data_IF_623212726021
#
_entry.id   IF_623212726021
#
_cell.length_a   1.000
_cell.length_b   1.000
_cell.length_c   1.000
_cell.angle_alpha   90.00
_cell.angle_beta   90.00
_cell.angle_gamma   90.00
#
_symmetry.space_group_name_H-M   'P 1'
#
loop_
_entity.id
_entity.type
_entity.pdbx_description
1 polymer ?
#
# COMPACT_ATOMS: atom_id res chain seq x y z
N UNK A 1 -12.36 4.47 -1.32
CA UNK A 1 -11.93 3.56 -2.67
C UNK A 1 -12.82 4.23 -3.68
N UNK A 2 -12.07 4.03 -4.81
CA UNK A 2 -12.26 5.02 -5.83
C UNK A 2 -13.81 3.99 -6.45
N UNK A 3 -14.02 4.64 -7.27
CA UNK A 3 -15.07 4.27 -8.09
C UNK A 3 -15.16 3.11 -8.59
N UNK A 4 -15.65 1.96 -8.67
CA UNK A 4 -15.58 0.39 -9.66
C UNK A 4 -14.86 0.92 -11.19
N UNK A 5 -15.66 1.99 -11.47
CA UNK A 5 -15.59 3.01 -13.19
C UNK A 5 -14.86 3.88 -13.28
N UNK A 6 -14.05 4.18 -12.04
CA UNK A 6 -13.32 4.85 -12.56
C UNK A 6 -11.86 5.03 -13.81
N UNK A 7 -12.22 5.93 -14.25
CA UNK A 7 -11.03 5.67 -15.31
C UNK A 7 -9.62 5.72 -14.86
N UNK A 8 -8.80 4.54 -15.41
CA UNK A 8 -6.97 5.17 -15.32
C UNK A 8 -6.48 5.82 -15.85
N UNK A 9 -5.71 6.80 -15.40
CA UNK A 9 -4.92 7.69 -15.84
C UNK A 9 -3.73 6.42 -16.65
N UNK A 10 -3.34 6.02 -15.95
CA UNK A 10 -2.23 5.16 -16.03
C UNK A 10 -1.93 3.57 -16.10
N UNK A 11 -2.02 2.88 -17.23
CA UNK A 11 -1.99 1.38 -16.94
C UNK A 11 -0.98 0.49 -17.45
N UNK A 12 -0.27 -0.40 -16.51
CA UNK A 12 0.80 -0.71 -16.70
C UNK A 12 0.38 -2.56 -16.98
N UNK A 13 1.34 -2.91 -17.46
CA UNK A 13 1.48 -4.85 -17.35
C UNK A 13 2.60 -5.71 -16.62
N UNK A 14 2.52 -6.13 -15.44
CA UNK A 14 3.39 -7.10 -14.93
C UNK A 14 3.27 -8.57 -15.22
N UNK A 15 4.60 -9.03 -15.28
CA UNK A 15 4.23 -10.46 -15.70
C UNK A 15 4.06 -11.53 -14.85
N UNK A 16 3.80 -11.32 -12.96
CA UNK A 16 3.39 -12.01 -12.32
C UNK A 16 2.10 -11.52 -12.25
N UNK A 17 1.25 -11.78 -10.91
CA UNK A 17 0.29 -11.84 -10.56
C UNK A 17 0.43 -10.51 -9.33
N UNK A 18 -0.15 -9.48 -9.75
CA UNK A 18 0.73 -8.08 -8.93
C UNK A 18 -0.11 -8.48 -7.61
N UNK A 19 -1.36 -8.80 -7.61
CA UNK A 19 -2.15 -9.28 -6.04
C UNK A 19 -1.22 -10.13 -5.41
N UNK A 20 -0.34 -11.01 -5.76
CA UNK A 20 -0.01 -11.92 -4.43
C UNK A 20 0.66 -11.46 -3.44
N UNK A 21 0.95 -10.17 -3.23
CA UNK A 21 1.63 -10.02 -1.73
C UNK A 21 0.63 -9.06 -1.03
N UNK A 22 -0.49 -8.86 -1.82
CA UNK A 22 -1.78 -8.26 -0.65
C UNK A 22 -2.47 -9.59 -0.45
N UNK A 23 -2.72 -10.61 -1.19
CA UNK A 23 -3.12 -11.91 -0.71
C UNK A 23 -2.61 -12.65 0.29
N UNK A 24 -1.75 -12.46 0.62
CA UNK A 24 -0.64 -13.01 1.70
C UNK A 24 -0.84 -11.92 3.04
N UNK A 25 -1.77 -11.98 3.83
CA UNK A 25 -1.92 -10.81 5.05
C UNK A 25 -1.15 -10.54 5.99
N UNK A 26 0.02 -11.52 5.70
CA UNK A 26 1.39 -10.71 6.66
C UNK A 26 2.07 -9.83 5.54
N UNK A 27 2.03 -9.95 4.31
CA UNK A 27 3.18 -9.14 3.73
C UNK A 27 1.90 -7.24 3.37
N UNK A 28 0.49 -8.15 3.20
CA UNK A 28 -0.18 -6.82 2.98
C UNK A 28 -0.05 -6.02 4.45
N UNK A 29 -0.46 -6.07 5.55
CA UNK A 29 -0.45 -5.99 7.09
C UNK A 29 1.23 -5.04 6.77
N UNK A 30 2.51 -5.75 6.27
CA UNK A 30 3.44 -4.96 6.12
C UNK A 30 3.54 -3.71 5.14
N UNK A 31 3.09 -4.36 4.26
CA UNK A 31 3.31 -3.29 3.21
C UNK A 31 2.21 -2.11 3.91
N UNK A 32 1.07 -2.02 4.44
CA UNK A 32 0.15 -1.05 4.73
C UNK A 32 1.03 -0.44 6.09
N UNK A 33 2.10 -1.05 6.57
CA UNK A 33 2.98 -0.41 7.60
C UNK A 33 4.14 0.75 6.87
N UNK A 34 4.22 -0.07 5.65
CA UNK A 34 5.93 0.72 5.14
C UNK A 34 5.05 1.92 4.11
N UNK A 35 3.90 2.01 3.67
CA UNK A 35 3.49 3.26 2.88
C UNK A 35 2.16 3.61 3.74
N UNK A 36 2.25 5.15 4.15
CA UNK A 36 1.62 5.34 5.54
C UNK A 36 0.11 6.42 3.85
N UNK A 37 -1.13 6.36 4.70
CA UNK A 37 -2.37 6.97 4.61
C UNK A 37 -2.89 6.10 3.11
N UNK A 38 -2.77 4.72 3.25
CA UNK A 38 -3.76 3.55 2.37
C UNK A 38 -4.67 3.11 2.85
N UNK A 39 -5.41 2.50 2.47
CA UNK A 39 -6.39 2.28 2.45
C UNK A 39 -6.48 0.62 1.19
N UNK A 40 -7.40 -0.80 2.05
CA UNK A 40 -7.13 -1.66 0.76
C UNK A 40 -8.46 -2.07 0.87
N UNK A 41 -8.28 -3.00 -0.37
CA UNK A 41 -9.37 -4.30 -0.31
C UNK A 41 -9.44 -5.35 -1.32
N UNK A 42 -10.60 -6.09 -1.55
CA UNK A 42 -11.08 -6.99 -2.63
C UNK A 42 -11.94 -6.81 -3.11
N UNK A 43 -12.12 -6.42 -4.29
CA UNK A 43 -13.56 -6.34 -5.44
C UNK A 43 -13.88 -7.71 -6.18
N UNK A 44 -14.75 -8.10 -6.69
CA UNK A 44 -15.20 -8.86 -7.86
C UNK A 44 -15.73 -7.88 -9.01
N UNK A 45 -15.61 -7.43 -10.07
CA UNK A 45 -16.12 -7.07 -11.05
C UNK A 45 -17.08 -8.26 -11.54
N UNK A 46 -18.26 -7.50 -11.97
CA UNK A 46 -19.47 -8.20 -12.27
C UNK A 46 -19.19 -8.95 -13.84
N UNK A 47 -19.39 -10.17 -13.77
CA UNK A 47 -19.14 -10.96 -14.82
C UNK A 47 -17.11 -11.46 -14.50
N UNK A 48 -16.70 -10.91 -14.09
CA UNK A 48 -15.29 -11.38 -13.96
C UNK A 48 -15.08 -12.99 -13.23
N UNK A 49 -14.09 -13.70 -13.34
CA UNK A 49 -13.81 -14.89 -12.37
C UNK A 49 -13.26 -14.63 -11.59
N UNK A 50 -11.91 -13.82 -11.31
CA UNK A 50 -11.19 -13.66 -10.60
C UNK A 50 -11.43 -11.82 -9.69
N UNK A 51 -10.74 -11.57 -8.37
CA UNK A 51 -11.24 -10.79 -8.53
C UNK A 51 -9.85 -9.58 -8.15
N UNK A 52 -10.12 -8.34 -8.09
CA UNK A 52 -9.31 -7.41 -8.24
C UNK A 52 -9.13 -6.96 -6.78
N UNK A 53 -7.43 -5.94 -6.04
CA UNK A 53 -7.01 -5.58 -5.43
C UNK A 53 -7.33 -4.05 -5.54
N UNK A 54 -7.68 -3.53 -4.86
CA UNK A 54 -8.07 -1.89 -5.18
C UNK A 54 -7.20 -1.43 -3.76
N UNK A 55 -6.26 -0.23 -4.37
CA UNK A 55 -5.46 0.35 -3.22
C UNK A 55 -6.19 1.89 -3.20
N UNK A 56 -6.42 2.82 -2.44
CA UNK A 56 -6.78 4.27 -2.45
C UNK A 56 -5.72 4.92 -1.02
N UNK A 57 -5.55 5.99 -1.64
CA UNK A 57 -5.04 7.04 -0.86
C UNK A 57 -6.29 7.60 0.41
N UNK A 58 -5.70 7.78 1.50
CA UNK A 58 -7.10 8.30 2.52
C UNK A 58 -6.54 10.15 2.71
N UNK A 59 -5.76 10.31 1.77
CA UNK A 59 -5.12 11.99 1.73
C UNK A 59 -4.92 12.92 0.76
N UNK A 60 -5.65 12.07 -0.43
CA UNK A 60 -5.80 12.70 -1.46
C UNK A 60 -6.75 11.46 -3.08
N UNK A 61 -7.05 11.78 -3.93
CA UNK A 61 -7.92 11.04 -4.68
C UNK A 61 -7.26 10.27 -5.67
N UNK A 62 -5.87 9.65 -5.02
CA UNK A 62 -5.02 8.26 -5.92
C UNK A 62 -5.54 7.03 -5.16
N UNK A 63 -5.22 6.14 -6.58
CA UNK A 63 -5.98 4.85 -6.23
C UNK A 63 -4.78 3.65 -6.98
N UNK A 64 -5.15 2.66 -6.91
CA UNK A 64 -4.52 1.52 -7.70
C UNK A 64 -5.84 0.01 -7.40
N UNK A 65 -5.84 -0.39 -9.10
CA UNK A 65 -6.54 -1.97 -9.32
C UNK A 65 -5.38 -2.69 -9.63
N UNK A 66 -5.50 -3.89 -8.91
CA UNK A 66 -4.39 -4.49 -9.57
C UNK A 66 -5.00 -6.14 -9.58
N UNK A 67 -4.89 -6.55 -11.11
CA UNK A 67 -6.00 -7.94 -11.62
C UNK A 67 -4.94 -8.92 -11.72
N UNK A 68 -5.48 -10.10 -11.05
CA UNK A 68 -4.51 -11.46 -11.99
C UNK A 68 -4.18 -11.41 -13.09
N UNK A 69 -4.29 -11.06 -13.89
CA UNK A 69 -3.69 -10.92 -15.18
C UNK A 69 -2.95 -10.21 -15.47
N UNK A 70 -2.25 -9.63 -14.27
CA UNK A 70 -0.34 -8.81 -14.65
C UNK A 70 -1.58 -7.22 -14.75
N UNK A 71 -2.31 -6.97 -15.23
CA UNK A 71 -2.91 -5.60 -15.54
C UNK A 71 -3.13 -4.78 -14.18
N UNK A 72 -2.17 -3.89 -13.83
CA UNK A 72 -2.32 -2.56 -13.51
C UNK A 72 -2.81 -1.38 -13.47
N UNK A 73 -3.96 -0.83 -12.91
CA UNK A 73 -4.38 0.42 -13.16
C UNK A 73 -4.51 1.30 -11.97
N UNK A 74 -4.08 2.53 -12.51
CA UNK A 74 -3.61 3.82 -11.58
C UNK A 74 -4.24 5.27 -12.08
N UNK A 75 -4.70 6.16 -11.10
CA UNK A 75 -5.06 7.67 -11.25
C UNK A 75 -4.90 8.37 -9.92
N UNK A 76 -4.97 9.61 -10.03
CA UNK A 76 -4.55 11.16 -9.04
C UNK A 76 -3.26 11.24 -9.32
N UNK A 77 -2.33 12.07 -8.20
CA UNK A 77 -1.46 12.70 -7.96
C UNK A 77 -0.21 11.71 -7.23
N UNK A 78 -0.83 11.17 -6.59
CA UNK A 78 0.31 10.21 -6.06
C UNK A 78 0.53 9.16 -6.83
N UNK A 79 2.00 8.25 -7.08
CA UNK A 79 2.17 7.19 -7.55
C UNK A 79 2.08 6.07 -7.25
N UNK A 80 1.13 5.70 -6.44
CA UNK A 80 0.84 4.78 -5.24
C UNK A 80 1.57 3.67 -5.92
N UNK A 81 1.78 3.50 -7.22
CA UNK A 81 2.31 2.27 -7.47
C UNK A 81 3.94 1.93 -7.31
N UNK A 82 4.29 3.11 -8.14
CA UNK A 82 5.76 3.31 -7.32
C UNK A 82 6.05 3.25 -5.91
N UNK A 83 5.33 3.53 -5.07
CA UNK A 83 5.60 4.14 -3.34
C UNK A 83 5.21 2.24 -3.18
N UNK A 84 4.55 1.87 -3.81
CA UNK A 84 4.24 0.00 -3.07
C UNK A 84 5.89 -0.73 -3.80
N UNK A 85 5.95 -0.18 -5.00
CA UNK A 85 7.24 -1.28 -5.79
C UNK A 85 8.27 -0.96 -4.91
N UNK A 86 8.58 0.48 -4.19
CA UNK A 86 9.88 0.89 -3.79
C UNK A 86 9.88 0.42 -2.19
N UNK A 87 8.44 -0.05 -1.62
CA UNK A 87 8.61 -0.09 -0.55
C UNK A 87 8.51 -1.80 -0.37
N UNK A 88 8.28 -2.37 -1.49
CA UNK A 88 8.59 -4.20 -1.33
C UNK A 88 10.55 -4.17 -2.05
N UNK A 89 10.78 -3.33 -2.73
CA UNK A 89 12.24 -3.38 -2.76
C UNK A 89 12.91 -2.87 -1.72
N UNK A 90 12.76 -2.12 -0.79
CA UNK A 90 13.16 -1.56 0.39
C UNK A 90 12.85 -2.88 1.19
N UNK A 91 12.08 -3.21 1.93
CA UNK A 91 11.59 -4.36 2.15
C UNK A 91 12.80 -5.86 2.56
N UNK A 92 12.39 -5.84 1.01
CA UNK A 92 13.85 -7.24 0.82
C UNK A 92 15.25 -6.41 1.49
N UNK A 93 15.30 -5.53 0.72
CA UNK A 93 16.89 -4.79 0.75
C UNK A 93 17.48 -5.30 2.57
N UNK A 94 16.18 -5.05 3.58
CA UNK A 94 16.40 -5.09 4.67
C UNK A 94 16.37 -6.64 5.43
N UNK A 95 16.38 -7.65 4.37
CA UNK A 95 16.96 -9.04 4.80
C UNK A 95 15.01 -9.79 5.00
N UNK A 96 13.61 -8.88 4.38
CA UNK A 96 12.85 -9.49 4.44
C UNK A 96 12.50 -9.69 6.14
N UNK A 97 12.81 -8.84 7.08
CA UNK A 97 12.05 -8.81 8.31
C UNK A 97 10.75 -9.13 8.58
N UNK A 98 10.87 -9.46 9.69
CA UNK A 98 9.41 -10.03 9.87
C UNK A 98 8.33 -9.43 10.51
N UNK A 99 7.10 -8.80 10.75
CA UNK A 99 5.97 -8.39 10.94
C UNK A 99 6.55 -7.80 12.68
N UNK A 100 6.57 -8.83 13.48
CA UNK A 100 7.11 -8.49 15.19
C UNK A 100 8.81 -7.50 14.88
N UNK A 101 9.50 -7.43 14.29
CA UNK A 101 10.87 -6.39 14.03
C UNK A 101 10.27 -5.08 13.63
N UNK A 102 8.80 -4.72 13.22
CA UNK A 102 8.71 -3.95 12.95
C UNK A 102 8.03 -3.02 14.38
N UNK A 103 7.87 -1.70 14.72
CA UNK A 103 6.99 -1.32 15.92
C UNK A 103 6.39 0.43 15.14
N UNK A 104 5.36 0.77 16.08
CA UNK A 104 4.66 1.89 15.97
C UNK A 104 4.78 2.58 16.82
N UNK A 105 5.68 3.81 17.17
CA UNK A 105 5.52 4.79 18.11
C UNK A 105 4.47 5.98 17.63
N UNK A 106 3.70 6.63 18.88
CA UNK A 106 2.60 7.15 18.44
C UNK A 106 2.73 8.39 19.92
N UNK A 107 3.09 9.70 19.10
CA UNK A 107 3.47 11.06 19.92
C UNK A 107 2.19 11.46 19.66
N UNK A 108 1.12 11.84 21.02
CA UNK A 108 -0.33 12.57 20.46
C UNK A 108 -0.09 14.24 20.88
N UNK A 109 0.70 14.77 21.95
CA UNK A 109 1.81 15.46 22.32
C UNK A 109 1.67 16.66 20.78
N UNK A 110 2.61 15.91 19.71
CA UNK A 110 2.97 16.64 19.09
C UNK A 110 2.04 15.97 17.61
N UNK A 111 0.87 15.15 17.50
CA UNK A 111 0.62 14.38 16.93
C UNK A 111 1.11 14.13 15.61
N UNK A 112 2.34 13.00 16.46
CA UNK A 112 3.07 12.54 15.50
C UNK A 112 2.78 10.77 15.32
N UNK A 113 3.03 10.18 14.57
CA UNK A 113 3.54 8.59 14.04
C UNK A 113 4.47 8.32 13.41
N UNK A 114 5.16 7.16 13.84
CA UNK A 114 6.33 7.33 13.31
C UNK A 114 6.62 5.13 13.53
N UNK A 115 6.29 4.70 12.39
CA UNK A 115 7.01 3.43 12.14
C UNK A 115 8.75 3.34 11.86
N UNK A 116 8.92 2.04 12.74
CA UNK A 116 10.69 1.82 13.05
C UNK A 116 10.81 0.28 12.74
N UNK A 117 12.48 0.01 12.03
CA UNK A 117 12.30 -0.81 11.94
C UNK A 117 13.48 -1.81 13.17
N UNK A 118 13.15 -2.29 14.22
CA UNK A 118 14.62 -2.69 15.49
C UNK A 118 13.97 -1.52 16.61
N UNK A 119 14.52 -0.74 16.07
CA UNK A 119 14.14 0.52 17.54
C UNK A 119 13.89 1.56 16.82
N UNK A 120 12.93 2.51 17.37
CA UNK A 120 12.15 3.92 17.79
C UNK A 120 12.86 4.93 17.18
N UNK A 121 14.51 4.95 17.32
CA UNK A 121 15.71 6.13 16.68
C UNK A 121 15.59 5.62 15.28
N UNK A 122 15.35 4.73 14.82
CA UNK A 122 15.62 4.46 13.21
C UNK A 122 13.92 4.47 12.65
N UNK A 123 13.57 5.20 12.65
CA UNK A 123 12.35 5.48 11.52
C UNK A 123 12.19 4.94 10.22
N UNK A 124 11.70 4.20 10.05
CA UNK A 124 11.54 3.84 8.33
C UNK A 124 10.70 4.93 7.88
N UNK A 125 9.63 5.67 8.13
CA UNK A 125 9.01 7.17 7.90
C UNK A 125 8.24 7.42 9.45
N UNK A 126 8.22 9.15 9.27
CA UNK A 126 7.33 9.98 9.83
C UNK A 126 6.13 10.70 9.59
N UNK A 127 5.00 10.26 9.94
CA UNK A 127 4.05 11.29 9.48
C UNK A 127 3.43 12.18 10.55
N UNK A 128 2.81 13.47 10.17
CA UNK A 128 2.14 14.16 11.07
C UNK A 128 0.53 13.29 10.59
N UNK A 129 -0.09 13.15 12.19
CA UNK A 129 -1.47 13.05 12.21
C UNK A 129 -2.42 13.77 12.23
N UNK A 130 -3.09 14.90 10.80
CA UNK A 130 -3.83 15.40 10.99
C UNK A 130 -5.06 15.18 11.77
N UNK A 131 -5.71 16.23 12.23
CA UNK A 131 -6.58 15.89 13.45
C UNK A 131 -7.71 15.33 13.04
N UNK A 132 -8.81 14.33 12.88
CA UNK A 132 -10.16 13.82 12.29
C UNK A 132 -10.94 14.78 12.56
#
# INVERSE_FOLDING_TARGET
APSPDAPAEHTERVVDDPRQDWLDGERALLLSLLVPDWGYGMRIETGAVEPHVWIGSTSCPSWLRLHAHGRVESAGPRRLWTEFTDALVWWKAQGEPDLSDFGLTVDRGRALQRVWLGNPHTPVWTTHRTPA
#
